data_IF_857337299783
#
_entry.id   IF_857337299783
#
_cell.length_a   1.000
_cell.length_b   1.000
_cell.length_c   1.000
_cell.angle_alpha   90.00
_cell.angle_beta   90.00
_cell.angle_gamma   90.00
#
_symmetry.space_group_name_H-M   'P 1'
#
loop_
_entity.id
_entity.type
_entity.pdbx_description
1 polymer ?
#
# COMPACT_ATOMS: atom_id res chain seq x y z
N UNK A 1 53.67 -45.10 -1.25
CA UNK A 1 53.50 -44.14 -1.12
C UNK A 1 53.30 -43.61 -2.42
N UNK A 2 51.78 -43.81 -3.27
CA UNK A 2 51.87 -43.60 -4.68
C UNK A 2 52.11 -42.29 -4.98
N UNK A 3 52.83 -41.86 -5.72
CA UNK A 3 53.28 -40.41 -6.07
C UNK A 3 52.26 -40.13 -7.64
N UNK A 4 50.91 -39.32 -7.35
CA UNK A 4 50.26 -38.94 -8.56
C UNK A 4 51.29 -38.54 -9.22
N UNK A 5 51.13 -38.35 -11.06
CA UNK A 5 51.52 -37.75 -11.96
C UNK A 5 51.29 -36.23 -11.95
N UNK A 6 52.02 -35.38 -11.98
CA UNK A 6 51.91 -33.71 -12.30
C UNK A 6 50.79 -33.59 -13.70
N UNK A 7 50.78 -34.61 -14.45
CA UNK A 7 49.71 -34.43 -15.34
C UNK A 7 48.20 -34.67 -14.88
N UNK A 8 47.61 -35.55 -13.98
CA UNK A 8 46.48 -35.95 -13.51
C UNK A 8 46.06 -34.60 -12.61
N UNK A 9 46.45 -34.02 -11.78
CA UNK A 9 46.46 -32.52 -11.14
C UNK A 9 45.99 -31.40 -12.21
N UNK A 10 46.68 -31.36 -13.33
CA UNK A 10 46.55 -30.38 -14.29
C UNK A 10 45.37 -30.52 -14.62
N UNK A 11 44.81 -31.90 -15.16
CA UNK A 11 43.31 -32.17 -15.94
C UNK A 11 42.46 -32.27 -14.66
N UNK A 12 42.57 -32.49 -13.62
CA UNK A 12 40.97 -32.09 -12.25
C UNK A 12 40.82 -30.77 -12.22
N UNK A 13 42.24 -29.67 -12.53
CA UNK A 13 42.20 -28.60 -12.07
C UNK A 13 41.28 -28.09 -13.35
N UNK A 14 41.34 -28.47 -14.29
CA UNK A 14 41.06 -27.58 -16.24
C UNK A 14 39.33 -28.04 -15.74
N UNK A 15 38.82 -29.66 -15.29
CA UNK A 15 37.82 -30.13 -15.22
C UNK A 15 36.60 -29.32 -14.13
N UNK A 16 37.13 -28.87 -13.37
CA UNK A 16 37.33 -28.33 -12.22
C UNK A 16 36.56 -26.32 -12.64
N UNK A 17 37.59 -25.66 -13.19
CA UNK A 17 37.33 -24.87 -13.75
C UNK A 17 36.01 -24.81 -15.03
N UNK A 18 35.59 -25.67 -15.46
CA UNK A 18 34.69 -25.75 -16.46
C UNK A 18 33.67 -26.20 -15.85
N UNK A 19 33.63 -26.97 -14.65
CA UNK A 19 32.16 -26.34 -14.35
C UNK A 19 31.27 -25.84 -13.42
N UNK A 20 32.43 -24.31 -13.05
CA UNK A 20 31.90 -23.40 -12.93
C UNK A 20 31.46 -22.50 -14.14
N UNK A 21 31.39 -22.70 -15.22
CA UNK A 21 30.92 -21.39 -16.31
C UNK A 21 29.41 -22.06 -17.06
N UNK A 22 28.78 -22.69 -16.24
CA UNK A 22 27.04 -22.53 -16.28
C UNK A 22 26.72 -21.56 -16.64
N UNK A 23 26.39 -21.29 -17.91
CA UNK A 23 25.77 -19.91 -18.24
C UNK A 23 24.62 -19.82 -17.58
N UNK A 24 24.61 -18.45 -16.81
CA UNK A 24 23.58 -17.47 -16.21
C UNK A 24 22.27 -16.98 -17.75
N UNK A 25 21.34 -17.73 -17.53
CA UNK A 25 20.46 -16.73 -18.05
C UNK A 25 20.25 -15.91 -17.54
N UNK A 26 19.93 -14.45 -18.39
CA UNK A 26 19.65 -13.14 -17.56
C UNK A 26 18.57 -12.97 -18.42
N UNK A 27 17.57 -13.32 -18.24
CA UNK A 27 16.05 -12.67 -18.10
C UNK A 27 16.17 -11.00 -17.74
N UNK A 28 16.77 -10.37 -18.34
CA UNK A 28 17.12 -8.81 -18.21
C UNK A 28 16.23 -8.16 -19.42
N UNK A 29 14.70 -8.43 -18.99
CA UNK A 29 13.70 -7.96 -19.92
C UNK A 29 13.59 -6.69 -18.82
N UNK A 30 14.00 -4.89 -19.46
CA UNK A 30 13.25 -3.80 -18.38
C UNK A 30 12.39 -4.17 -17.88
N UNK A 31 12.34 -3.68 -16.46
CA UNK A 31 11.35 -4.07 -15.71
C UNK A 31 10.24 -2.57 -15.93
N UNK A 32 9.72 -3.00 -17.09
CA UNK A 32 8.25 -1.49 -17.23
C UNK A 32 7.48 -1.04 -15.63
N UNK A 33 8.06 -0.25 -15.24
CA UNK A 33 6.94 0.70 -14.36
C UNK A 33 6.18 1.98 -14.97
N UNK A 34 4.78 1.26 -15.71
CA UNK A 34 3.85 2.14 -15.70
C UNK A 34 2.83 2.98 -14.28
N UNK A 35 3.49 4.48 -14.48
CA UNK A 35 2.71 5.23 -13.88
C UNK A 35 1.25 5.92 -13.96
N UNK A 36 0.35 6.19 -13.38
CA UNK A 36 -0.75 6.93 -13.57
C UNK A 36 -1.39 7.52 -13.00
N UNK A 37 -2.71 8.66 -13.34
CA UNK A 37 -3.60 9.58 -12.38
C UNK A 37 -5.08 8.93 -12.56
N UNK A 38 -5.51 8.67 -11.73
CA UNK A 38 -7.14 8.93 -11.67
C UNK A 38 -7.61 9.95 -11.73
N UNK A 39 -8.67 10.90 -12.15
CA UNK A 39 -9.48 11.73 -11.90
C UNK A 39 -10.37 11.50 -12.39
N UNK A 40 -11.29 13.15 -11.42
CA UNK A 40 -12.98 12.82 -12.19
C UNK A 40 -13.19 13.75 -13.06
N UNK A 41 -13.91 13.15 -14.32
CA UNK A 41 -13.95 13.76 -15.59
C UNK A 41 -15.15 14.33 -15.15
N UNK A 42 -14.95 15.92 -14.57
CA UNK A 42 -16.54 16.74 -14.23
C UNK A 42 -16.73 17.26 -15.63
N UNK A 43 -16.34 17.58 -16.50
CA UNK A 43 -16.65 17.97 -17.55
C UNK A 43 -17.13 17.02 -18.97
N UNK A 44 -17.10 15.29 -18.62
CA UNK A 44 -17.06 15.04 -19.54
C UNK A 44 -16.66 14.89 -20.72
N UNK A 45 -15.14 15.24 -20.78
CA UNK A 45 -14.37 15.60 -21.80
C UNK A 45 -13.44 14.57 -21.87
N UNK A 46 -13.59 13.60 -21.40
CA UNK A 46 -12.06 12.36 -21.54
C UNK A 46 -10.68 13.17 -21.27
N UNK A 47 -10.42 14.13 -21.03
CA UNK A 47 -9.03 14.60 -20.71
C UNK A 47 -9.20 15.62 -19.21
N UNK A 48 -7.83 15.63 -18.62
CA UNK A 48 -7.87 16.56 -17.17
C UNK A 48 -8.06 18.15 -17.78
N UNK A 49 -8.90 18.95 -17.74
CA UNK A 49 -9.06 20.43 -17.44
C UNK A 49 -8.73 21.24 -16.06
N UNK A 50 -8.55 22.57 -16.10
CA UNK A 50 -8.39 23.69 -15.21
C UNK A 50 -9.49 23.16 -14.17
N UNK A 51 -10.77 22.62 -14.33
CA UNK A 51 -12.04 22.18 -13.32
C UNK A 51 -11.65 20.90 -13.16
N UNK A 52 -10.84 19.78 -13.52
CA UNK A 52 -10.72 18.75 -13.30
C UNK A 52 -10.44 18.70 -11.43
N UNK A 53 -10.74 17.98 -10.99
CA UNK A 53 -10.47 17.50 -9.66
C UNK A 53 -10.01 16.14 -9.24
N UNK A 54 -9.07 16.06 -8.81
CA UNK A 54 -8.46 14.78 -8.04
C UNK A 54 -8.75 14.45 -6.89
N UNK A 55 -9.34 13.07 -7.32
CA UNK A 55 -9.94 12.49 -5.81
C UNK A 55 -8.89 11.72 -5.03
N UNK A 56 -8.00 12.55 -3.98
CA UNK A 56 -7.02 11.80 -3.52
C UNK A 56 -7.94 10.68 -2.19
N UNK A 57 -7.01 9.83 -1.84
CA UNK A 57 -7.37 8.68 -0.70
C UNK A 57 -6.42 8.69 0.32
N UNK A 58 -6.73 8.93 1.65
CA UNK A 58 -5.91 8.09 2.30
C UNK A 58 -6.51 6.91 2.79
N UNK A 59 -5.44 5.92 3.18
CA UNK A 59 -5.54 4.59 3.07
C UNK A 59 -5.24 3.61 4.83
N UNK A 60 -5.54 3.21 5.40
CA UNK A 60 -4.93 2.46 5.93
C UNK A 60 -4.03 1.57 5.55
N UNK A 61 -2.56 1.51 6.47
CA UNK A 61 -1.48 1.05 5.82
C UNK A 61 -1.20 -0.13 6.76
N UNK A 62 -0.51 0.25 8.20
CA UNK A 62 -0.30 -0.57 9.36
C UNK A 62 -0.51 0.14 10.35
N UNK A 63 -0.73 -0.70 11.79
CA UNK A 63 -1.32 0.11 12.98
C UNK A 63 0.31 -0.57 13.65
N UNK A 64 0.99 0.39 14.25
CA UNK A 64 2.10 0.21 15.56
C UNK A 64 1.69 -0.46 16.48
N UNK A 65 0.33 -1.04 16.56
CA UNK A 65 -0.64 -1.64 18.14
C UNK A 65 -1.43 -2.89 17.30
N UNK A 66 -0.14 -4.10 17.75
CA UNK A 66 -1.05 -5.44 17.81
C UNK A 66 -2.21 -6.09 18.26
N UNK A 67 -3.02 -5.09 18.94
CA UNK A 67 -4.18 -4.90 19.65
C UNK A 67 -5.38 -4.56 19.26
N UNK A 68 -4.55 -3.45 18.18
CA UNK A 68 -5.60 -2.84 17.31
C UNK A 68 -5.13 -2.35 16.05
N UNK A 69 -5.14 -3.57 15.18
CA UNK A 69 -4.46 -3.55 13.30
C UNK A 69 -5.16 -3.86 13.13
N UNK A 70 -6.80 -4.59 13.00
CA UNK A 70 -7.67 -5.33 12.06
C UNK A 70 -8.54 -3.85 11.45
N UNK A 71 -8.19 -4.68 10.48
CA UNK A 71 -9.26 -3.48 9.06
C UNK A 71 -10.39 -4.27 8.64
N UNK A 72 -11.69 -2.88 9.17
CA UNK A 72 -13.01 -3.20 8.01
C UNK A 72 -13.15 -2.75 7.39
N UNK A 73 -13.70 -3.67 6.27
CA UNK A 73 -13.72 -3.17 4.92
C UNK A 73 -14.99 -2.01 5.14
N UNK A 74 -14.86 -1.08 4.01
CA UNK A 74 -15.14 0.11 3.97
C UNK A 74 -14.72 1.02 5.01
N UNK A 75 -14.02 0.78 5.78
CA UNK A 75 -13.84 1.88 6.79
C UNK A 75 -12.23 2.32 6.60
N UNK A 76 -11.70 1.91 5.85
CA UNK A 76 -10.30 1.27 6.00
C UNK A 76 -9.85 2.86 4.72
N UNK A 77 -10.16 3.42 4.42
CA UNK A 77 -9.92 4.63 3.13
C UNK A 77 -11.18 5.88 3.50
N UNK A 78 -10.49 7.49 3.69
CA UNK A 78 -11.73 8.70 3.52
C UNK A 78 -10.75 9.87 2.59
N UNK A 79 -11.63 9.71 1.47
CA UNK A 79 -11.30 10.68 0.51
C UNK A 79 -11.01 12.06 0.52
N UNK A 80 -10.10 12.87 -0.05
CA UNK A 80 -9.52 14.22 0.08
C UNK A 80 -9.71 15.06 -1.12
N UNK A 81 -10.19 15.98 -1.34
CA UNK A 81 -11.12 16.97 -2.09
C UNK A 81 -9.52 17.59 -2.26
N UNK A 82 -9.02 17.46 -3.01
CA UNK A 82 -7.32 18.41 -3.82
C UNK A 82 -7.81 19.17 -4.97
N UNK A 83 -8.71 20.42 -4.37
CA UNK A 83 -9.17 21.51 -5.28
C UNK A 83 -8.71 22.91 -5.08
N UNK A 84 -8.65 23.75 -5.87
CA UNK A 84 -8.64 25.34 -5.43
C UNK A 84 -9.74 25.85 -6.07
N UNK A 85 -10.75 25.14 -6.55
CA UNK A 85 -11.99 25.87 -7.11
C UNK A 85 -12.93 26.47 -6.18
N UNK A 86 -13.02 25.46 -4.87
CA UNK A 86 -14.09 25.82 -4.38
C UNK A 86 -14.34 26.83 -3.12
N UNK A 87 -13.38 27.34 -3.01
CA UNK A 87 -13.24 28.90 -2.23
C UNK A 87 -12.80 28.92 -1.32
N UNK A 88 -11.60 27.71 -1.05
CA UNK A 88 -10.86 27.06 0.05
C UNK A 88 -9.67 27.98 -0.21
N UNK A 89 -9.31 29.37 0.41
CA UNK A 89 -8.14 29.55 0.23
C UNK A 89 -6.59 29.02 0.89
N UNK A 90 -7.11 28.11 1.93
CA UNK A 90 -6.12 26.91 2.56
C UNK A 90 -5.65 26.06 1.66
N UNK A 91 -4.40 25.14 1.74
CA UNK A 91 -3.88 24.28 1.20
C UNK A 91 -4.10 22.86 2.26
N UNK A 92 -4.63 23.16 3.28
CA UNK A 92 -4.32 22.32 3.91
C UNK A 92 -6.12 21.50 3.64
N UNK A 93 -6.21 20.22 3.40
CA UNK A 93 -7.36 19.34 3.30
C UNK A 93 -7.27 18.15 4.30
N UNK A 94 -8.44 18.57 5.50
CA UNK A 94 -8.73 17.46 6.35
C UNK A 94 -9.09 16.42 5.79
N UNK A 95 -8.75 15.27 6.12
CA UNK A 95 -9.29 13.92 5.98
C UNK A 95 -10.15 13.42 7.00
N UNK A 96 -11.38 12.90 6.98
CA UNK A 96 -12.24 11.93 8.07
C UNK A 96 -10.99 10.48 8.41
N UNK A 97 -10.95 10.52 10.23
CA UNK A 97 -10.54 9.73 10.47
C UNK A 97 -10.75 9.03 10.12
N UNK A 98 -9.50 7.53 10.52
CA UNK A 98 -9.81 6.67 9.72
C UNK A 98 -9.03 5.81 11.43
N UNK A 99 -9.66 4.13 11.67
CA UNK A 99 -9.75 3.33 12.34
C UNK A 99 -9.15 2.14 12.25
N UNK A 100 -8.81 1.35 12.66
CA UNK A 100 -8.59 0.21 13.39
C UNK A 100 -9.87 -0.43 14.21
N UNK A 101 -10.21 -1.76 13.85
CA UNK A 101 -10.57 -2.81 15.04
C UNK A 101 -9.58 -3.08 16.26
N UNK A 102 -10.04 -2.82 17.53
CA UNK A 102 -9.48 -3.75 18.63
C UNK A 102 -9.93 -5.24 18.42
N UNK A 103 -8.91 -6.06 18.58
CA UNK A 103 -9.71 -7.57 18.94
C UNK A 103 -10.47 -7.88 19.80
N UNK A 104 -10.79 -7.09 21.19
CA UNK A 104 -11.60 -7.57 21.76
C UNK A 104 -12.19 -6.05 22.10
N UNK A 105 -13.46 -5.60 22.24
CA UNK A 105 -13.79 -4.25 22.58
C UNK A 105 -13.65 -3.87 23.83
N UNK A 106 -13.70 -3.17 24.52
CA UNK A 106 -13.39 -2.45 25.86
C UNK A 106 -15.00 -3.06 26.66
N UNK A 107 -14.77 -3.60 27.84
CA UNK A 107 -15.99 -3.86 28.58
C UNK A 107 -17.23 -2.79 28.77
N UNK A 108 -16.66 -1.28 28.56
CA UNK A 108 -17.44 -0.02 28.55
C UNK A 108 -18.25 -0.03 27.19
N UNK A 109 -17.58 -0.58 25.60
CA UNK A 109 -18.00 0.14 24.99
C UNK A 109 -19.95 -0.12 24.49
N UNK A 110 -19.96 -1.43 25.16
CA UNK A 110 -21.72 -2.09 25.28
C UNK A 110 -22.60 -1.17 25.58
N UNK A 111 -21.99 -0.35 26.59
CA UNK A 111 -22.69 1.08 28.11
C UNK A 111 -23.16 2.09 27.01
N UNK A 112 -21.70 2.01 26.52
CA UNK A 112 -21.48 3.84 25.64
C UNK A 112 -22.16 3.32 24.52
N UNK A 113 -22.29 2.82 23.66
CA UNK A 113 -23.10 2.86 21.89
C UNK A 113 -24.48 2.81 22.32
N UNK A 114 -24.77 2.66 23.43
CA UNK A 114 -26.49 2.46 24.01
C UNK A 114 -27.03 3.66 24.67
N UNK A 115 -25.80 4.79 25.40
CA UNK A 115 -26.20 6.08 25.24
C UNK A 115 -26.57 7.09 24.06
N UNK A 116 -25.33 6.41 22.94
CA UNK A 116 -25.35 7.19 21.57
C UNK A 116 -26.70 7.19 20.66
N UNK A 117 -26.98 5.77 20.54
CA UNK A 117 -28.47 5.24 20.14
C UNK A 117 -29.78 6.36 20.86
N UNK A 118 -29.58 6.25 22.33
CA UNK A 118 -30.57 6.96 22.74
C UNK A 118 -30.65 8.69 23.06
N UNK A 119 -29.66 8.97 22.70
CA UNK A 119 -29.68 10.34 22.71
C UNK A 119 -30.20 10.76 21.17
N UNK A 120 -30.11 10.15 20.81
CA UNK A 120 -31.04 10.29 18.95
C UNK A 120 -32.36 10.52 19.10
N UNK A 121 -32.99 9.73 19.79
CA UNK A 121 -34.47 9.63 20.05
C UNK A 121 -35.21 10.43 21.11
N UNK A 122 -34.53 11.14 21.94
CA UNK A 122 -35.55 12.34 22.79
C UNK A 122 -35.30 13.79 22.32
N UNK A 123 -35.47 13.52 20.88
CA UNK A 123 -35.34 14.79 20.07
C UNK A 123 -37.03 14.61 19.18
N UNK A 124 -37.84 13.61 18.93
CA UNK A 124 -39.11 13.80 18.86
C UNK A 124 -40.41 14.40 19.12
#
# INVERSE_FOLDING_TARGET
MASIPATTFAVILSVLFCAAAGTAVDNDLPDYVIQGRVYCDTCRAGFVTNVTEYICEVVLVESPRKDCDQVQADRDRAGVLLTRNVGISDNLRPANPLGYLKDVPLPICASLLKQLDSDDDDDQ
#
